data_IF_686215034141
#
_entry.id   IF_686215034141
#
_cell.length_a   1.000
_cell.length_b   1.000
_cell.length_c   1.000
_cell.angle_alpha   90.00
_cell.angle_beta   90.00
_cell.angle_gamma   90.00
#
_symmetry.space_group_name_H-M   'P 1'
#
loop_
_entity.id
_entity.type
_entity.pdbx_description
1 polymer ?
#
# COMPACT_ATOMS: atom_id res chain seq x y z
N UNK A 1 10.74 -15.61 -23.48
CA UNK A 1 9.23 -14.79 -24.53
C UNK A 1 9.13 -13.63 -23.76
N UNK A 2 9.00 -12.56 -24.36
CA UNK A 2 9.08 -11.26 -23.75
C UNK A 2 7.23 -11.04 -22.62
N UNK A 3 7.45 -11.00 -21.66
CA UNK A 3 6.31 -9.92 -21.02
C UNK A 3 5.58 -8.71 -21.75
N UNK A 4 4.81 -8.75 -22.48
CA UNK A 4 4.21 -7.32 -23.14
C UNK A 4 3.63 -6.51 -22.20
N UNK A 5 3.88 -5.21 -22.10
CA UNK A 5 3.22 -4.15 -21.53
C UNK A 5 1.61 -4.44 -21.86
N UNK A 6 0.82 -4.76 -20.22
CA UNK A 6 -0.43 -4.77 -20.65
C UNK A 6 -1.02 -2.90 -20.42
N UNK A 7 -2.03 -2.74 -20.78
CA UNK A 7 -2.96 -1.47 -20.96
C UNK A 7 -3.24 -1.13 -19.42
N UNK A 8 -2.42 -0.37 -18.74
CA UNK A 8 -2.14 0.64 -17.75
C UNK A 8 -3.04 1.40 -17.67
N UNK A 9 -4.31 1.30 -17.59
CA UNK A 9 -5.35 2.65 -17.34
C UNK A 9 -6.46 2.45 -16.24
N UNK A 10 -6.49 1.27 -15.49
CA UNK A 10 -7.00 1.17 -14.44
C UNK A 10 -6.88 0.80 -13.26
N UNK A 11 -5.27 0.22 -12.75
CA UNK A 11 -4.64 0.12 -11.96
C UNK A 11 -4.15 1.15 -10.89
N UNK A 12 -4.70 2.15 -11.38
CA UNK A 12 -4.24 3.44 -10.41
C UNK A 12 -4.79 4.11 -9.07
N UNK A 13 -6.47 3.60 -8.88
CA UNK A 13 -6.68 3.57 -7.68
C UNK A 13 -6.44 2.78 -6.69
N UNK A 14 -5.74 1.52 -6.68
CA UNK A 14 -5.16 0.45 -5.99
C UNK A 14 -3.96 0.29 -5.85
N UNK A 15 -2.90 1.36 -6.72
CA UNK A 15 -1.47 1.27 -6.68
C UNK A 15 -1.09 2.83 -6.29
N UNK A 16 -1.79 3.55 -5.60
CA UNK A 16 -1.46 5.24 -5.42
C UNK A 16 -2.23 5.20 -4.52
N UNK A 17 -1.49 5.48 -3.07
CA UNK A 17 -1.71 6.04 -2.18
C UNK A 17 -1.10 5.91 -1.52
N UNK A 18 0.55 6.63 -1.16
CA UNK A 18 1.21 6.96 -0.51
C UNK A 18 1.64 8.10 0.23
N UNK A 19 1.43 8.62 1.30
CA UNK A 19 2.11 9.34 2.22
C UNK A 19 1.15 10.64 1.34
N UNK A 20 0.77 11.23 2.84
CA UNK A 20 1.59 12.63 3.91
C UNK A 20 -0.03 12.62 4.75
N UNK A 21 0.64 13.42 5.93
CA UNK A 21 -0.04 13.54 7.34
C UNK A 21 -1.18 14.81 6.88
N UNK A 22 -1.69 14.75 9.00
CA UNK A 22 -2.18 16.23 9.24
C UNK A 22 -3.47 15.93 9.44
N UNK A 23 -4.07 16.75 10.77
CA UNK A 23 -5.38 16.46 11.96
C UNK A 23 -6.94 16.84 11.75
N UNK A 24 -8.01 16.49 11.72
CA UNK A 24 -8.67 17.24 11.77
C UNK A 24 -9.86 16.55 12.42
N UNK A 25 -11.02 16.51 13.60
CA UNK A 25 -11.91 15.79 13.89
C UNK A 25 -13.07 15.98 12.80
N UNK A 26 -13.36 14.84 12.92
CA UNK A 26 -14.60 14.35 12.36
C UNK A 26 -15.75 13.82 13.66
N UNK A 27 -16.96 14.19 13.64
CA UNK A 27 -17.81 13.39 14.66
C UNK A 27 -18.49 12.57 14.22
N UNK A 28 -19.41 12.00 14.84
CA UNK A 28 -20.00 10.78 14.73
C UNK A 28 -21.35 11.43 14.02
N UNK A 29 -20.94 10.57 12.42
CA UNK A 29 -22.22 10.55 11.31
C UNK A 29 -23.37 9.30 11.87
N UNK A 30 -24.24 10.36 11.96
CA UNK A 30 -25.57 9.05 12.37
C UNK A 30 -25.63 8.22 11.38
N UNK A 31 -26.27 6.95 12.05
CA UNK A 31 -26.37 5.96 11.48
C UNK A 31 -27.65 6.05 10.32
N UNK A 32 -27.48 6.47 9.38
CA UNK A 32 -28.43 6.57 8.22
C UNK A 32 -28.99 4.80 7.73
N UNK A 33 -30.09 4.44 7.70
CA UNK A 33 -30.83 3.14 7.36
C UNK A 33 -29.93 2.54 6.01
N UNK A 34 -29.33 1.63 6.23
CA UNK A 34 -27.98 0.78 4.86
C UNK A 34 -29.25 0.80 3.75
N UNK A 35 -28.69 1.42 2.76
CA UNK A 35 -29.26 1.17 1.25
C UNK A 35 -29.85 -0.09 0.53
N UNK A 36 -31.30 -0.21 0.41
CA UNK A 36 -31.70 -1.54 -0.30
C UNK A 36 -31.74 -1.33 -1.82
N UNK A 37 -30.23 -2.25 -2.03
CA UNK A 37 -29.74 -1.70 -3.39
C UNK A 37 -30.41 -3.62 -3.81
N UNK A 38 -30.01 -4.02 -4.99
CA UNK A 38 -30.47 -5.59 -5.33
C UNK A 38 -29.36 -6.41 -5.09
N UNK A 39 -29.37 -7.93 -4.84
CA UNK A 39 -28.17 -8.58 -4.90
C UNK A 39 -27.88 -9.04 -5.55
N UNK A 40 -26.66 -8.99 -5.11
CA UNK A 40 -25.19 -8.85 -6.25
C UNK A 40 -23.91 -10.13 -5.87
N UNK A 41 -23.69 -10.83 -6.40
CA UNK A 41 -22.48 -12.15 -6.31
C UNK A 41 -21.19 -11.36 -6.05
N UNK A 42 -20.69 -11.91 -5.74
CA UNK A 42 -19.11 -11.23 -5.49
C UNK A 42 -18.23 -11.26 -6.78
N UNK A 43 -18.56 -12.22 -7.52
CA UNK A 43 -18.03 -12.34 -8.54
C UNK A 43 -18.41 -11.16 -9.84
N UNK A 44 -19.55 -11.12 -9.82
CA UNK A 44 -20.29 -10.13 -10.86
C UNK A 44 -20.30 -8.64 -10.20
N UNK A 45 -19.97 -8.26 -9.01
CA UNK A 45 -19.76 -6.90 -8.35
C UNK A 45 -17.94 -6.78 -8.70
N UNK A 46 -17.08 -7.54 -8.42
CA UNK A 46 -15.73 -7.80 -9.10
C UNK A 46 -16.06 -7.50 -10.44
N UNK A 47 -16.49 -8.07 -11.66
CA UNK A 47 -16.87 -7.68 -12.91
C UNK A 47 -16.88 -6.38 -13.11
N UNK A 48 -18.07 -5.94 -12.80
CA UNK A 48 -18.53 -4.53 -12.61
C UNK A 48 -17.56 -3.76 -12.42
N UNK A 49 -16.69 -3.38 -11.30
CA UNK A 49 -15.78 -2.67 -10.84
C UNK A 49 -14.37 -2.89 -12.25
N UNK A 50 -14.15 -4.02 -12.60
CA UNK A 50 -13.29 -4.15 -14.19
C UNK A 50 -13.92 -3.38 -15.22
N UNK A 51 -15.23 -2.97 -15.64
CA UNK A 51 -15.91 -3.06 -16.43
C UNK A 51 -15.94 -1.28 -16.43
N UNK A 52 -15.77 -0.80 -14.78
CA UNK A 52 -16.19 0.62 -14.90
C UNK A 52 -15.38 1.87 -15.73
N UNK A 53 -16.36 2.94 -15.92
CA UNK A 53 -15.57 3.55 -17.06
C UNK A 53 -16.39 4.75 -16.26
N UNK A 54 -14.93 5.90 -16.01
CA UNK A 54 -15.57 7.01 -15.43
C UNK A 54 -14.70 8.16 -16.34
N UNK A 55 -14.99 9.12 -16.39
CA UNK A 55 -14.62 10.04 -17.44
C UNK A 55 -14.18 11.59 -16.73
N UNK A 56 -14.59 11.91 -15.24
CA UNK A 56 -13.93 12.39 -14.44
C UNK A 56 -14.39 11.84 -12.93
N UNK A 57 -13.41 12.19 -12.09
CA UNK A 57 -13.62 12.13 -10.27
C UNK A 57 -13.30 13.50 -9.95
N UNK A 58 -13.84 14.06 -8.64
CA UNK A 58 -12.98 14.69 -7.99
C UNK A 58 -14.11 14.12 -6.61
N UNK A 59 -12.85 14.72 -5.67
CA UNK A 59 -13.53 13.98 -3.89
C UNK A 59 -12.30 14.48 -2.98
N UNK A 60 -12.71 14.07 -1.95
CA UNK A 60 -11.81 14.54 -0.44
C UNK A 60 -11.64 12.75 -0.73
N UNK A 61 -10.30 12.52 0.13
CA UNK A 61 -10.34 10.89 0.24
C UNK A 61 -9.62 11.09 1.81
N UNK A 62 -9.58 10.46 2.53
CA UNK A 62 -9.43 10.38 4.14
C UNK A 62 -8.93 9.21 4.50
N UNK A 63 -7.73 8.72 4.91
CA UNK A 63 -7.09 7.49 5.05
C UNK A 63 -6.68 7.47 6.93
N UNK A 64 -6.94 6.41 7.82
CA UNK A 64 -6.62 6.49 8.90
C UNK A 64 -6.01 5.41 9.06
N UNK A 65 -5.01 4.90 9.84
CA UNK A 65 -4.59 3.95 10.21
C UNK A 65 -4.30 3.83 11.25
N UNK A 66 -4.53 2.97 12.49
CA UNK A 66 -4.10 2.51 14.15
C UNK A 66 -3.75 1.14 13.74
N UNK A 67 -2.55 0.91 13.69
CA UNK A 67 -2.05 0.05 14.23
C UNK A 67 -1.95 -0.74 15.97
N UNK A 68 -2.08 0.04 16.56
CA UNK A 68 -1.74 0.00 17.83
C UNK A 68 -0.15 -0.63 18.14
N UNK A 69 0.62 0.22 17.20
CA UNK A 69 1.76 0.68 17.71
C UNK A 69 2.18 1.32 18.64
N UNK A 70 3.43 1.27 19.31
CA UNK A 70 3.87 2.09 20.76
C UNK A 70 4.49 3.13 20.21
N UNK A 71 4.16 4.20 20.38
CA UNK A 71 5.32 5.58 20.00
C UNK A 71 6.77 4.44 20.37
N UNK A 72 7.93 5.01 19.60
CA UNK A 72 8.96 4.53 19.84
C UNK A 72 9.48 5.88 19.95
N UNK A 73 9.68 6.47 21.05
CA UNK A 73 10.74 7.98 20.88
C UNK A 73 11.75 7.62 20.78
N UNK A 74 12.91 8.16 19.77
CA UNK A 74 14.27 7.97 19.43
C UNK A 74 14.69 7.68 18.29
N UNK A 75 13.62 6.71 17.51
CA UNK A 75 13.99 6.31 16.30
C UNK A 75 14.86 7.49 15.05
N UNK A 76 15.34 6.84 14.53
CA UNK A 76 15.85 7.84 13.67
C UNK A 76 15.06 8.82 13.22
N UNK A 77 16.00 9.78 12.29
CA UNK A 77 14.66 10.81 11.81
C UNK A 77 14.48 9.87 10.19
N UNK A 78 14.73 9.83 9.42
CA UNK A 78 14.08 8.89 8.30
C UNK A 78 13.10 7.49 8.56
N UNK A 79 12.88 6.61 9.80
CA UNK A 79 12.27 5.74 10.38
C UNK A 79 11.28 6.30 10.83
N UNK A 80 11.28 7.42 11.87
CA UNK A 80 9.97 7.87 12.24
C UNK A 80 8.99 8.77 11.34
N UNK A 81 9.55 9.51 10.45
CA UNK A 81 9.02 9.54 9.51
C UNK A 81 8.11 8.60 8.59
N UNK A 82 8.78 7.66 8.09
CA UNK A 82 8.29 6.31 7.95
C UNK A 82 6.88 5.69 8.81
N UNK A 83 7.37 5.67 9.84
CA UNK A 83 6.26 5.29 10.98
C UNK A 83 4.97 6.05 11.26
N UNK A 84 5.53 7.17 11.33
CA UNK A 84 4.25 8.51 11.23
C UNK A 84 3.31 8.86 10.19
N UNK A 85 3.94 7.84 9.16
CA UNK A 85 3.15 7.88 7.43
C UNK A 85 2.54 6.64 7.49
N UNK A 86 2.97 5.14 8.12
CA UNK A 86 1.87 4.30 8.19
C UNK A 86 1.05 4.50 9.47
N UNK A 87 0.89 5.66 10.28
CA UNK A 87 0.32 5.50 11.76
C UNK A 87 -0.59 7.17 11.22
N UNK A 88 -1.48 7.24 11.45
CA UNK A 88 -2.25 8.82 11.69
C UNK A 88 -3.62 8.59 10.53
N UNK A 89 -3.79 10.06 10.56
CA UNK A 89 -5.05 10.38 9.67
C UNK A 89 -4.81 11.34 8.96
N UNK A 90 -5.15 11.40 7.37
CA UNK A 90 -4.12 11.83 5.80
C UNK A 90 -5.49 12.51 5.13
N UNK A 91 -5.69 13.55 5.28
CA UNK A 91 -6.50 13.87 4.29
C UNK A 91 -5.85 14.48 2.87
N UNK A 92 -6.28 13.86 0.98
CA UNK A 92 -6.08 14.07 0.16
C UNK A 92 -7.36 14.58 -0.59
N UNK A 93 -6.58 15.92 -1.33
CA UNK A 93 -8.35 15.77 -2.55
C UNK A 93 -7.40 15.58 -3.77
N UNK A 94 -8.56 15.20 -4.64
CA UNK A 94 -8.28 14.26 -5.59
C UNK A 94 -9.14 14.22 -6.98
N UNK A 95 -8.98 14.74 -8.30
CA UNK A 95 -9.29 15.17 -8.96
C UNK A 95 -8.92 14.09 -10.22
N UNK A 96 -9.83 13.54 -11.52
CA UNK A 96 -8.98 13.14 -12.17
C UNK A 96 -10.18 13.29 -13.61
N UNK A 97 -9.13 13.54 -14.61
CA UNK A 97 -10.46 13.69 -15.78
C UNK A 97 -9.40 12.93 -17.27
N UNK A 98 -10.18 11.88 -17.93
CA UNK A 98 -9.72 11.38 -19.17
C UNK A 98 -9.31 13.02 -19.99
N UNK A 99 -8.32 12.30 -21.03
CA UNK A 99 -7.34 10.87 -20.75
C UNK A 99 -6.07 10.92 -20.04
N UNK A 100 -5.61 12.20 -19.83
CA UNK A 100 -4.63 12.49 -18.98
C UNK A 100 -4.37 13.43 -17.97
N UNK A 101 -5.40 13.81 -17.06
CA UNK A 101 -5.29 15.29 -16.23
C UNK A 101 -5.55 14.31 -15.19
N UNK A 102 -4.82 14.69 -13.86
CA UNK A 102 -4.81 14.45 -12.71
C UNK A 102 -4.44 15.15 -11.84
N UNK A 103 -4.78 15.77 -10.38
CA UNK A 103 -4.40 16.05 -9.60
C UNK A 103 -4.83 15.34 -7.86
N UNK A 104 -3.34 15.41 -7.34
CA UNK A 104 -3.33 14.96 -6.04
C UNK A 104 -2.70 16.19 -5.22
N UNK A 105 -3.75 16.70 -4.23
CA UNK A 105 -3.18 17.51 -2.96
C UNK A 105 -2.78 16.95 -2.05
N UNK A 106 -1.96 16.41 -1.15
CA UNK A 106 -2.41 16.11 0.24
C UNK A 106 -1.70 17.61 1.38
N UNK A 107 -3.22 17.32 1.84
CA UNK A 107 -2.80 18.37 3.21
C UNK A 107 -2.11 17.93 4.28
N UNK A 108 -1.57 18.51 5.02
CA UNK A 108 -0.53 18.33 6.23
C UNK A 108 -0.11 19.25 7.03
N UNK A 109 -0.65 19.55 8.23
CA UNK A 109 -0.65 20.21 9.36
C UNK A 109 0.42 21.74 9.10
N UNK A 110 -0.22 22.66 8.20
CA UNK A 110 0.06 23.77 7.24
C UNK A 110 1.07 23.70 6.04
N UNK A 111 1.19 22.57 5.70
CA UNK A 111 1.78 22.16 4.22
C UNK A 111 0.70 21.77 3.46
N UNK A 112 1.02 21.75 2.16
CA UNK A 112 0.75 20.85 1.05
C UNK A 112 1.73 20.59 -0.11
N UNK A 113 1.00 18.86 -0.16
CA UNK A 113 2.00 18.03 -1.16
C UNK A 113 1.36 18.31 -2.57
N UNK A 114 1.68 18.58 -3.55
CA UNK A 114 0.82 18.53 -4.47
C UNK A 114 1.56 17.67 -5.53
N UNK A 115 0.93 17.02 -6.75
CA UNK A 115 0.96 16.34 -7.50
C UNK A 115 0.13 16.68 -8.83
N UNK A 116 0.04 17.29 -9.76
CA UNK A 116 -0.73 17.74 -11.22
C UNK A 116 -0.31 17.82 -12.05
N UNK A 117 -1.14 17.16 -13.06
CA UNK A 117 -0.81 17.28 -14.70
C UNK A 117 -1.91 17.85 -15.41
N UNK A 118 -1.76 18.57 -16.45
CA UNK A 118 -3.15 18.70 -17.70
C UNK A 118 -2.67 17.83 -18.87
N UNK A 119 -1.69 16.58 -19.07
CA UNK A 119 -1.71 16.20 -20.22
C UNK A 119 -0.26 17.31 -20.91
N UNK A 120 0.02 18.13 -20.76
CA UNK A 120 1.47 19.01 -21.09
C UNK A 120 2.43 18.72 -20.22
N UNK A 121 1.73 19.21 -19.19
CA UNK A 121 2.79 19.22 -18.35
C UNK A 121 2.34 18.78 -16.69
N UNK A 122 3.54 18.02 -16.46
CA UNK A 122 3.43 17.42 -14.76
C UNK A 122 3.98 18.26 -13.29
N UNK A 123 3.73 18.48 -12.49
CA UNK A 123 4.03 19.76 -11.49
C UNK A 123 4.31 18.46 -10.34
N UNK A 124 5.45 18.89 -9.20
CA UNK A 124 5.15 18.05 -7.96
C UNK A 124 5.75 19.45 -7.05
N UNK A 125 4.59 19.63 -6.27
CA UNK A 125 5.17 20.76 -4.89
C UNK A 125 5.17 20.69 -3.86
N UNK A 126 5.82 21.18 -2.86
CA UNK A 126 6.24 21.22 -1.50
C UNK A 126 6.23 22.74 -0.87
N UNK A 127 5.03 22.45 0.03
CA UNK A 127 5.14 23.78 0.62
C UNK A 127 6.06 24.38 1.59
N UNK A 128 6.19 23.36 2.40
CA UNK A 128 6.89 22.85 3.35
C UNK A 128 8.81 23.81 3.05
N UNK A 129 9.12 23.25 1.88
CA UNK A 129 10.47 23.69 1.58
C UNK A 129 10.34 24.66 0.22
N UNK A 130 9.32 25.15 -0.06
CA UNK A 130 8.75 25.92 -1.45
C UNK A 130 9.05 25.92 -2.46
N UNK A 131 9.33 24.53 -2.71
CA UNK A 131 10.41 23.99 -4.18
C UNK A 131 9.13 23.63 -5.09
N UNK A 132 8.71 23.47 -6.22
CA UNK A 132 8.14 23.17 -7.31
C UNK A 132 9.21 22.00 -8.25
N UNK A 133 8.79 21.26 -9.13
CA UNK A 133 9.07 20.70 -9.91
C UNK A 133 8.49 20.18 -11.42
N UNK A 134 8.77 20.99 -12.84
CA UNK A 134 8.12 21.03 -13.28
C UNK A 134 8.54 20.09 -14.47
N UNK A 135 7.73 19.13 -14.80
CA UNK A 135 8.17 18.25 -15.87
C UNK A 135 7.38 18.52 -17.42
N UNK A 136 8.37 18.91 -18.04
CA UNK A 136 7.47 18.74 -19.81
C UNK A 136 7.53 17.22 -20.01
N UNK A 137 6.22 16.88 -20.55
CA UNK A 137 5.56 15.62 -21.00
C UNK A 137 5.61 15.90 -22.49
N UNK A 138 6.06 14.73 -23.50
CA UNK A 138 6.63 14.40 -24.30
C UNK A 138 4.72 14.36 -25.16
N UNK A 139 5.24 15.21 -26.45
CA UNK A 139 3.87 15.45 -26.81
C UNK A 139 2.82 13.69 -27.16
N UNK A 140 1.57 13.46 -26.88
CA UNK A 140 1.33 12.08 -27.53
C UNK A 140 1.53 12.00 -28.85
N UNK A 141 1.98 11.85 -29.40
CA UNK A 141 2.01 11.47 -30.59
C UNK A 141 0.66 10.57 -30.67
N UNK A 142 -0.33 11.04 -31.68
CA UNK A 142 -1.64 10.33 -31.46
C UNK A 142 -1.00 8.98 -32.31
N UNK A 143 -0.82 7.98 -31.64
CA UNK A 143 -0.47 6.64 -31.51
C UNK A 143 -0.60 6.45 -33.37
N UNK A 144 0.12 6.21 -34.17
CA UNK A 144 -0.11 5.71 -35.17
C UNK A 144 -0.94 4.47 -35.12
N UNK A 145 -1.72 4.02 -35.21
CA UNK A 145 -2.62 3.26 -35.23
C UNK A 145 -2.23 1.80 -35.04
N UNK A 146 -1.62 1.22 -33.76
CA UNK A 146 -0.94 0.31 -33.41
C UNK A 146 -1.87 -0.69 -33.72
N UNK A 147 -1.25 -1.02 -35.20
CA UNK A 147 -1.87 -2.35 -35.84
C UNK A 147 -2.29 -3.13 -34.82
N UNK A 148 -4.17 -3.27 -34.74
CA UNK A 148 -4.67 -3.56 -33.75
C UNK A 148 -4.65 -5.28 -33.67
N UNK A 149 -3.57 -5.40 -32.44
CA UNK A 149 -3.31 -6.58 -32.07
C UNK A 149 -4.86 -7.05 -31.47
N UNK A 150 -5.26 -8.63 -32.21
CA UNK A 150 -6.21 -9.00 -31.93
C UNK A 150 -6.45 -8.90 -30.66
N UNK A 151 -7.34 -8.17 -29.97
CA UNK A 151 -7.77 -7.69 -28.43
C UNK A 151 -8.02 -8.77 -27.79
N UNK A 152 -6.91 -9.67 -27.11
CA UNK A 152 -7.11 -10.86 -26.89
C UNK A 152 -8.34 -10.63 -25.87
N UNK A 153 -9.47 -11.01 -25.57
CA UNK A 153 -11.34 -10.56 -25.72
C UNK A 153 -10.88 -10.62 -24.32
N UNK A 154 -10.50 -9.40 -23.59
CA UNK A 154 -10.70 -9.05 -21.83
C UNK A 154 -12.04 -9.25 -21.82
N UNK A 155 -12.39 -10.43 -20.68
CA UNK A 155 -13.13 -11.03 -20.59
C UNK A 155 -13.37 -10.55 -18.84
N UNK A 156 -13.84 -9.41 -18.30
CA UNK A 156 -13.56 -9.27 -17.06
C UNK A 156 -14.30 -10.62 -16.36
N UNK A 157 -15.59 -11.06 -16.81
CA UNK A 157 -15.71 -12.32 -15.92
C UNK A 157 -14.75 -13.42 -15.50
N UNK A 158 -14.38 -13.27 -16.65
CA UNK A 158 -13.05 -14.69 -16.51
C UNK A 158 -12.11 -14.37 -15.07
N UNK A 159 -11.44 -12.96 -15.70
CA UNK A 159 -10.51 -12.58 -14.63
C UNK A 159 -10.91 -12.44 -13.08
N UNK A 160 -12.33 -12.08 -12.77
CA UNK A 160 -13.11 -11.77 -11.53
C UNK A 160 -13.16 -13.48 -11.30
N UNK A 161 -13.72 -14.48 -12.31
CA UNK A 161 -13.36 -15.78 -11.89
C UNK A 161 -12.02 -16.36 -11.16
N UNK A 162 -11.20 -16.20 -11.63
CA UNK A 162 -9.83 -16.70 -11.83
C UNK A 162 -9.21 -15.92 -10.65
N UNK A 163 -9.73 -14.73 -10.21
CA UNK A 163 -8.91 -14.30 -8.84
C UNK A 163 -9.93 -15.06 -7.72
N UNK A 164 -10.89 -15.11 -7.72
CA UNK A 164 -11.57 -15.36 -6.59
C UNK A 164 -11.15 -16.79 -6.56
N UNK A 165 -11.19 -18.36 -7.55
CA UNK A 165 -10.54 -18.93 -7.49
C UNK A 165 -9.65 -18.87 -6.91
N UNK A 166 -8.48 -18.18 -7.17
CA UNK A 166 -7.12 -17.98 -6.29
C UNK A 166 -7.06 -17.49 -4.75
N UNK A 167 -8.01 -17.30 -4.57
CA UNK A 167 -7.74 -16.12 -3.07
C UNK A 167 -9.24 -17.67 -1.96
N UNK A 168 -10.16 -18.04 -2.85
CA UNK A 168 -11.35 -19.06 -1.98
C UNK A 168 -10.25 -19.88 -0.72
N UNK A 169 -9.41 -20.64 -1.80
CA UNK A 169 -8.95 -21.99 -0.62
C UNK A 169 -8.13 -21.09 0.83
N UNK A 170 -7.85 -19.92 1.01
CA UNK A 170 -7.55 -18.74 2.14
C UNK A 170 -8.43 -17.99 2.80
N UNK A 171 -9.44 -17.24 1.48
CA UNK A 171 -9.88 -16.08 1.75
C UNK A 171 -11.54 -16.68 1.59
N UNK A 172 -12.43 -16.08 2.53
CA UNK A 172 -14.30 -16.07 2.47
C UNK A 172 -14.81 -14.70 1.72
N UNK A 173 -14.47 -14.72 0.50
CA UNK A 173 -15.62 -13.60 -0.30
C UNK A 173 -17.05 -13.33 -0.11
N UNK A 174 -17.75 -12.30 0.33
CA UNK A 174 -18.92 -12.22 0.18
C UNK A 174 -19.26 -10.76 -0.14
N UNK A 175 -20.51 -10.55 -0.59
CA UNK A 175 -21.28 -9.17 -0.45
C UNK A 175 -21.87 -9.87 1.00
N UNK A 176 -21.48 -8.54 1.75
CA UNK A 176 -22.08 -8.30 3.34
C UNK A 176 -23.29 -7.77 3.63
N UNK A 177 -23.47 -6.91 2.47
CA UNK A 177 -24.74 -6.06 2.81
C UNK A 177 -24.44 -4.74 2.01
N UNK A 178 -25.01 -3.61 2.43
CA UNK A 178 -24.82 -2.40 1.95
C UNK A 178 -24.56 -1.29 2.75
N UNK A 179 -24.11 -0.52 1.86
CA UNK A 179 -23.63 0.97 3.24
C UNK A 179 -23.78 2.86 2.16
N UNK A 180 -23.79 3.42 3.10
CA UNK A 180 -23.68 5.00 2.45
C UNK A 180 -22.30 5.05 2.55
N UNK A 181 -21.60 5.64 1.44
CA UNK A 181 -20.19 5.81 1.55
C UNK A 181 -20.36 7.51 0.88
N UNK A 182 -20.01 8.75 1.43
CA UNK A 182 -19.75 10.13 0.67
C UNK A 182 -21.38 10.50 0.44
N UNK A 183 -22.00 9.91 0.82
CA UNK A 183 -23.81 10.27 0.10
C UNK A 183 -23.93 9.49 -1.18
N UNK A 184 -23.05 8.26 -1.45
CA UNK A 184 -23.35 7.56 -2.60
C UNK A 184 -24.15 5.77 -1.63
N UNK A 185 -25.05 5.17 -2.23
CA UNK A 185 -24.85 3.68 -2.00
C UNK A 185 -24.07 3.10 -2.68
N UNK A 186 -23.48 2.32 -1.83
CA UNK A 186 -22.29 1.23 -2.01
C UNK A 186 -22.88 0.06 -1.01
N UNK A 187 -22.31 -1.07 -2.51
CA UNK A 187 -22.39 -2.91 -1.65
C UNK A 187 -21.36 -2.82 -1.06
N UNK A 188 -21.04 -3.84 0.15
CA UNK A 188 -20.02 -4.06 1.44
C UNK A 188 -19.26 -5.64 0.66
N UNK A 189 -17.94 -5.59 -0.44
CA UNK A 189 -17.26 -6.73 -0.61
C UNK A 189 -16.29 -7.01 0.84
N UNK A 190 -16.73 -8.03 1.60
CA UNK A 190 -15.81 -8.02 2.49
C UNK A 190 -15.46 -9.65 2.40
N UNK A 191 -13.99 -9.27 2.86
CA UNK A 191 -12.97 -10.76 2.41
C UNK A 191 -12.30 -11.31 3.87
N UNK A 192 -12.83 -12.22 4.18
CA UNK A 192 -12.35 -13.12 5.46
C UNK A 192 -11.37 -13.99 5.09
N UNK A 193 -10.21 -13.65 6.16
CA UNK A 193 -9.23 -14.81 6.72
C UNK A 193 -9.66 -15.99 7.01
N UNK A 194 -9.85 -17.33 6.16
CA UNK A 194 -10.01 -18.54 6.85
C UNK A 194 -9.34 -19.44 7.54
N UNK A 195 -8.34 -18.45 7.99
CA UNK A 195 -7.22 -18.74 8.94
C UNK A 195 -7.27 -18.13 10.51
N UNK A 196 -6.88 -19.02 11.76
CA UNK A 196 -6.98 -18.00 12.30
C UNK A 196 -5.39 -17.40 13.11
N UNK A 197 -4.45 -17.79 12.02
CA UNK A 197 -2.48 -17.14 12.37
C UNK A 197 -2.15 -16.06 11.97
N UNK A 198 -3.33 -15.25 11.30
CA UNK A 198 -3.29 -13.78 11.26
C UNK A 198 -4.03 -12.75 11.80
N UNK A 199 -3.38 -11.81 12.14
CA UNK A 199 -4.48 -10.95 13.51
C UNK A 199 -5.21 -10.23 12.37
N UNK A 200 -5.72 -10.27 11.00
CA UNK A 200 -6.33 -9.42 10.31
C UNK A 200 -7.98 -9.91 10.51
N UNK A 201 -8.69 -9.22 11.28
CA UNK A 201 -10.23 -9.97 11.04
C UNK A 201 -10.73 -10.19 9.49
N UNK A 202 -11.25 -8.52 8.94
CA UNK A 202 -11.82 -8.81 7.77
C UNK A 202 -10.95 -7.29 6.90
N UNK A 203 -11.50 -7.83 5.72
CA UNK A 203 -11.02 -6.14 4.97
C UNK A 203 -12.39 -6.22 4.05
N UNK A 204 -13.01 -5.14 4.33
CA UNK A 204 -14.31 -4.46 3.63
C UNK A 204 -13.70 -3.87 2.45
N UNK A 205 -14.30 -3.67 1.20
CA UNK A 205 -14.52 -2.41 0.19
C UNK A 205 -15.70 -2.73 -0.20
N UNK A 206 -16.50 -0.99 0.33
CA UNK A 206 -17.52 -0.48 -0.44
C UNK A 206 -16.93 0.13 -1.83
N UNK A 207 -18.19 -0.40 -2.74
CA UNK A 207 -18.05 -0.26 -4.06
C UNK A 207 -19.69 0.53 -4.53
N UNK A 208 -19.51 1.51 -4.87
CA UNK A 208 -20.72 2.42 -5.50
C UNK A 208 -21.66 1.48 -6.36
N UNK A 209 -22.77 1.54 -6.47
CA UNK A 209 -23.81 0.80 -6.69
C UNK A 209 -24.06 1.21 -8.13
N UNK A 210 -23.45 2.49 -8.82
CA UNK A 210 -23.92 3.55 -9.92
C UNK A 210 -22.27 3.08 -10.90
N UNK A 211 -21.73 3.99 -10.71
CA UNK A 211 -20.39 4.08 -10.99
C UNK A 211 -19.21 2.44 -11.00
N UNK A 212 -19.53 1.93 -9.97
CA UNK A 212 -18.13 0.34 -9.49
C UNK A 212 -17.14 0.80 -9.01
N UNK A 213 -17.00 2.23 -8.79
CA UNK A 213 -15.58 2.72 -7.97
C UNK A 213 -16.16 2.19 -6.64
N UNK A 214 -14.37 1.86 -6.10
CA UNK A 214 -14.26 1.67 -5.06
C UNK A 214 -14.75 2.68 -4.47
N UNK A 215 -14.84 3.04 -3.01
CA UNK A 215 -15.30 4.50 -2.15
C UNK A 215 -14.83 4.33 -1.03
N UNK A 216 -14.37 3.26 -0.34
CA UNK A 216 -13.65 2.59 1.16
C UNK A 216 -13.52 1.31 1.14
N UNK A 217 -11.88 1.21 1.92
CA UNK A 217 -11.51 0.01 2.41
C UNK A 217 -10.99 0.41 3.52
N UNK A 218 -11.96 -0.87 4.20
CA UNK A 218 -11.48 -1.33 6.14
C UNK A 218 -10.74 -2.16 6.08
N UNK A 219 -9.92 -2.17 6.54
CA UNK A 219 -9.38 -3.38 7.44
C UNK A 219 -9.34 -3.28 9.21
N UNK A 220 -10.17 -4.50 9.39
CA UNK A 220 -10.51 -4.58 10.74
C UNK A 220 -10.06 -5.44 11.51
N UNK A 221 -8.77 -5.26 12.83
CA UNK A 221 -8.47 -6.45 13.40
C UNK A 221 -9.48 -7.15 13.40
N UNK A 222 -8.94 -8.58 13.89
CA UNK A 222 -9.32 -10.24 14.67
C UNK A 222 -9.78 -9.58 15.85
N UNK A 223 -8.93 -9.10 16.88
CA UNK A 223 -9.38 -8.62 18.25
C UNK A 223 -10.55 -7.77 18.53
N UNK A 224 -11.20 -7.49 17.11
CA UNK A 224 -12.32 -6.51 17.41
C UNK A 224 -12.02 -4.62 17.32
N UNK A 225 -12.85 -3.97 17.72
CA UNK A 225 -12.70 -2.44 17.99
C UNK A 225 -12.76 -1.85 16.67
N UNK A 226 -12.15 -0.82 16.65
CA UNK A 226 -12.27 0.29 15.76
C UNK A 226 -10.95 -0.30 14.42
N UNK A 227 -11.60 0.04 13.09
CA UNK A 227 -10.86 -0.32 12.12
C UNK A 227 -9.58 0.31 12.82
N UNK A 228 -8.67 -0.88 12.06
CA UNK A 228 -7.18 -0.80 11.94
C UNK A 228 -5.87 -0.06 10.99
N UNK A 229 -7.20 0.09 10.11
CA UNK A 229 -6.58 1.24 8.38
C UNK A 229 -8.58 1.15 7.85
N UNK A 230 -8.43 2.49 7.31
CA UNK A 230 -9.68 2.81 6.91
C UNK A 230 -8.95 3.99 5.47
N UNK A 231 -9.31 3.74 4.63
CA UNK A 231 -9.50 4.87 3.29
C UNK A 231 -10.41 4.76 2.83
N UNK A 232 -11.28 5.50 2.48
CA UNK A 232 -12.39 5.92 1.99
C UNK A 232 -12.59 7.69 1.65
N UNK A 233 -13.39 8.23 0.83
CA UNK A 233 -14.15 9.39 0.43
C UNK A 233 -14.95 9.87 1.62
N UNK A 234 -14.60 11.21 1.67
CA UNK A 234 -15.55 11.69 2.90
C UNK A 234 -16.90 12.41 1.74
N UNK A 235 -16.31 13.02 0.46
CA UNK A 235 -16.94 13.43 -0.58
C UNK A 235 -16.77 12.82 -1.92
N UNK A 236 -17.24 12.90 -2.70
CA UNK A 236 -17.07 12.69 -4.26
C UNK A 236 -18.15 12.66 -5.49
N UNK A 237 -17.49 13.48 -6.23
CA UNK A 237 -18.29 13.68 -7.47
C UNK A 237 -17.92 12.84 -8.63
N UNK A 238 -18.44 12.32 -9.38
CA UNK A 238 -18.06 11.62 -11.27
C UNK A 238 -17.93 12.33 -12.50
N UNK A 239 -18.72 14.16 -12.20
CA UNK A 239 -18.83 14.50 -13.18
C UNK A 239 -16.94 15.13 -13.50
N UNK A 240 -16.93 15.62 -14.56
CA UNK A 240 -15.60 16.25 -15.59
C UNK A 240 -15.37 17.06 -14.69
N UNK A 241 -14.07 17.13 -13.85
CA UNK A 241 -13.55 18.71 -13.33
C UNK A 241 -13.22 19.53 -14.44
N UNK A 242 -13.34 20.89 -13.99
CA UNK A 242 -13.13 21.73 -15.28
C UNK A 242 -11.24 21.80 -15.58
N UNK A 243 -10.83 22.18 -16.37
CA UNK A 243 -9.70 22.24 -16.80
C UNK A 243 -9.04 22.77 -16.15
N UNK A 244 -9.49 23.80 -15.52
CA UNK A 244 -8.28 24.88 -14.47
C UNK A 244 -8.00 24.14 -12.93
N UNK A 245 -8.86 22.91 -12.40
CA UNK A 245 -8.38 22.61 -11.35
C UNK A 245 -7.67 21.67 -11.75
N UNK A 246 -6.85 21.10 -13.06
CA UNK A 246 -5.05 20.22 -13.16
C UNK A 246 -4.25 21.82 -13.41
N UNK A 247 -5.13 22.95 -13.56
CA UNK A 247 -3.40 23.66 -13.65
C UNK A 247 -2.77 24.17 -12.35
N UNK A 248 -1.44 24.71 -12.27
CA UNK A 248 -1.05 24.70 -11.05
C UNK A 248 -0.25 25.69 -11.64
N UNK A 249 -0.01 27.36 -10.82
CA UNK A 249 1.06 28.07 -10.85
C UNK A 249 1.51 28.31 -9.70
N UNK A 250 2.96 27.91 -9.32
CA UNK A 250 4.15 28.01 -8.25
C UNK A 250 3.18 29.63 -7.82
N UNK A 251 3.32 29.18 -6.00
CA UNK A 251 3.14 30.68 -5.18
C UNK A 251 4.60 31.55 -5.57
N UNK A 252 4.35 32.93 -5.15
CA UNK A 252 5.48 33.91 -5.03
C UNK A 252 6.88 33.41 -4.24
N UNK A 253 8.36 32.87 -4.64
CA UNK A 253 9.16 33.02 -3.56
C UNK A 253 9.62 31.39 -3.79
N UNK A 254 8.53 30.68 -4.68
CA UNK A 254 8.90 29.39 -4.43
C UNK A 254 10.13 29.32 -5.56
N UNK A 255 10.68 28.17 -5.44
CA UNK A 255 11.98 27.69 -6.20
C UNK A 255 11.33 26.34 -6.95
N UNK A 256 11.79 26.79 -8.56
CA UNK A 256 10.81 26.10 -9.33
C UNK A 256 12.30 25.38 -10.49
N UNK A 257 12.56 24.44 -10.61
CA UNK A 257 12.92 23.10 -10.61
C UNK A 257 12.59 22.38 -12.20
N UNK A 258 12.94 22.93 -13.61
CA UNK A 258 12.56 22.22 -14.48
C UNK A 258 13.07 21.32 -15.15
N UNK A 259 12.21 19.99 -15.82
CA UNK A 259 12.94 18.83 -16.44
C UNK A 259 11.90 18.46 -17.39
N UNK A 260 12.88 17.90 -18.52
CA UNK A 260 12.30 17.15 -19.69
C UNK A 260 12.12 15.76 -19.35
N UNK A 261 10.79 15.45 -19.40
CA UNK A 261 10.80 14.03 -19.40
C UNK A 261 12.20 13.36 -20.35
N UNK A 262 12.47 12.22 -20.40
CA UNK A 262 13.24 11.60 -21.28
C UNK A 262 12.60 10.90 -22.19
N UNK A 263 12.68 11.32 -23.52
CA UNK A 263 12.12 10.77 -24.35
C UNK A 263 12.23 9.32 -25.18
N UNK A 264 11.36 8.41 -24.80
CA UNK A 264 11.90 7.08 -25.34
C UNK A 264 13.18 6.63 -25.34
N UNK A 265 13.70 6.78 -24.71
CA UNK A 265 15.57 5.65 -24.38
C UNK A 265 15.02 4.55 -24.51
N UNK A 266 15.05 3.85 -25.18
CA UNK A 266 14.57 2.32 -24.99
C UNK A 266 14.95 1.58 -23.53
N UNK A 267 14.45 1.34 -22.85
CA UNK A 267 14.88 0.36 -21.45
C UNK A 267 16.36 -0.34 -22.00
N UNK A 268 17.59 -0.10 -21.35
CA UNK A 268 18.49 -0.70 -21.40
C UNK A 268 18.33 -2.39 -21.63
N UNK A 269 18.84 -2.64 -23.17
CA UNK A 269 18.87 -4.02 -23.25
C UNK A 269 19.96 -4.55 -22.42
N UNK A 270 18.81 -4.85 -21.67
CA UNK A 270 19.88 -5.67 -20.44
C UNK A 270 20.15 -6.86 -20.77
N UNK A 271 21.36 -7.32 -21.50
CA UNK A 271 21.93 -8.27 -22.29
C UNK A 271 21.63 -9.44 -21.13
N UNK A 272 20.29 -10.32 -21.27
CA UNK A 272 20.06 -11.60 -20.45
C UNK A 272 21.92 -12.22 -20.59
N UNK A 273 22.12 -12.37 -19.20
CA UNK A 273 23.56 -13.26 -19.06
C UNK A 273 23.05 -14.68 -20.00
N UNK A 274 23.64 -14.86 -21.23
CA UNK A 274 23.43 -16.09 -21.83
C UNK A 274 23.57 -17.79 -20.67
N UNK A 275 22.97 -18.07 -20.96
CA UNK A 275 22.67 -19.58 -20.87
C UNK A 275 24.09 -19.93 -19.86
N UNK A 276 24.09 -20.21 -18.93
CA UNK A 276 25.15 -21.45 -18.59
C UNK A 276 25.22 -22.69 -18.53
N UNK A 277 26.01 -22.99 -19.06
CA UNK A 277 25.92 -24.43 -19.21
C UNK A 277 26.09 -25.23 -17.62
N UNK A 278 25.34 -26.46 -17.30
CA UNK A 278 25.68 -27.15 -15.92
C UNK A 278 26.73 -28.12 -16.45
N UNK A 279 28.01 -27.35 -15.68
CA UNK A 279 29.15 -28.01 -15.34
C UNK A 279 30.19 -27.59 -15.06
N UNK A 280 30.29 -26.67 -14.01
CA UNK A 280 31.96 -26.47 -13.14
C UNK A 280 31.85 -25.69 -12.12
N UNK A 281 31.56 -26.37 -11.17
CA UNK A 281 31.70 -26.08 -9.86
C UNK A 281 32.98 -24.92 -9.34
N UNK A 282 32.30 -23.77 -9.21
CA UNK A 282 33.47 -22.51 -8.46
C UNK A 282 34.13 -22.76 -7.32
N UNK A 283 35.24 -23.30 -7.06
CA UNK A 283 36.01 -23.25 -6.24
C UNK A 283 36.17 -22.15 -5.17
N UNK A 284 35.29 -22.06 -3.93
CA UNK A 284 35.68 -21.12 -2.63
C UNK A 284 36.56 -20.12 -2.74
N UNK A 285 37.05 -18.94 -3.18
CA UNK A 285 38.30 -18.04 -2.90
C UNK A 285 37.69 -17.19 -1.26
N UNK A 286 38.32 -17.53 -0.69
CA UNK A 286 38.19 -16.58 0.64
C UNK A 286 37.97 -15.12 0.42
N UNK A 287 37.11 -14.83 1.01
CA UNK A 287 36.92 -13.51 1.23
C UNK A 287 36.90 -12.95 2.59
N UNK A 288 37.76 -11.61 2.60
CA UNK A 288 38.47 -11.05 3.67
C UNK A 288 37.11 -10.50 4.66
N UNK A 289 37.18 -10.69 6.00
CA UNK A 289 36.46 -9.94 7.09
C UNK A 289 36.15 -8.63 7.23
N UNK A 290 34.76 -8.13 6.79
CA UNK A 290 34.72 -6.15 7.31
C UNK A 290 33.84 -5.99 6.12
N UNK A 291 32.69 -6.16 6.29
CA UNK A 291 31.41 -5.70 5.86
C UNK A 291 29.96 -6.03 6.15
N UNK A 292 29.56 -5.35 7.40
CA UNK A 292 28.08 -5.54 7.41
C UNK A 292 27.37 -5.17 6.51
N UNK A 293 26.39 -6.37 6.40
CA UNK A 293 25.37 -6.17 4.98
C UNK A 293 24.04 -6.81 5.59
N UNK A 294 22.99 -5.85 6.04
CA UNK A 294 22.18 -6.66 6.42
C UNK A 294 21.59 -7.33 5.43
N UNK A 295 21.32 -9.04 5.50
CA UNK A 295 20.90 -9.78 4.65
C UNK A 295 19.49 -9.56 4.36
N UNK A 296 19.10 -9.61 2.78
CA UNK A 296 17.93 -9.14 2.27
C UNK A 296 16.60 -10.02 2.98
N UNK A 297 15.24 -9.20 2.95
CA UNK A 297 14.37 -9.64 4.13
C UNK A 297 13.90 -11.10 3.33
N UNK A 298 13.80 -12.10 4.33
CA UNK A 298 13.20 -13.34 3.53
C UNK A 298 11.80 -13.56 3.79
N UNK A 299 10.92 -13.79 3.50
CA UNK A 299 9.03 -14.14 3.65
C UNK A 299 9.40 -15.86 3.79
N UNK A 300 8.67 -16.22 4.68
CA UNK A 300 8.20 -17.29 5.39
C UNK A 300 6.31 -17.42 5.56
N UNK A 301 6.53 -18.24 5.25
CA UNK A 301 4.64 -18.59 4.74
C UNK A 301 3.68 -18.18 3.35
N UNK A 302 2.90 -17.88 3.49
CA UNK A 302 2.40 -17.79 2.31
C UNK A 302 0.78 -16.86 2.50
N UNK A 303 0.60 -16.29 1.93
CA UNK A 303 -0.78 -15.51 1.95
C UNK A 303 -1.18 -14.60 3.52
N UNK A 304 -1.92 -15.35 4.30
CA UNK A 304 -2.27 -14.29 5.30
C UNK A 304 -1.26 -14.75 6.51
N UNK A 305 -0.57 -16.11 6.25
CA UNK A 305 0.44 -16.32 7.86
C UNK A 305 1.97 -15.59 6.95
N UNK A 306 1.73 -15.23 6.48
CA UNK A 306 3.48 -14.54 5.81
C UNK A 306 3.79 -13.71 7.19
N UNK A 307 5.17 -14.27 7.24
CA UNK A 307 5.91 -13.95 7.95
C UNK A 307 7.48 -13.13 7.57
N UNK A 308 7.83 -11.97 7.50
CA UNK A 308 9.26 -11.55 7.15
C UNK A 308 9.85 -11.60 8.32
N UNK A 309 11.31 -12.24 7.72
CA UNK A 309 12.31 -12.54 8.34
C UNK A 309 13.67 -11.47 7.94
N UNK A 310 14.28 -10.99 9.44
CA UNK A 310 15.24 -9.91 9.06
C UNK A 310 16.75 -11.06 10.26
N UNK A 311 17.36 -10.93 9.20
CA UNK A 311 18.90 -10.74 9.87
C UNK A 311 19.98 -9.90 10.03
N UNK A 312 20.99 -9.79 10.98
CA UNK A 312 21.70 -8.84 11.56
C UNK A 312 21.09 -7.48 12.03
N UNK A 313 19.97 -7.97 12.69
CA UNK A 313 19.80 -6.85 13.64
C UNK A 313 20.31 -7.48 15.05
N UNK A 314 22.25 -6.09 15.42
CA UNK A 314 22.36 -6.53 16.23
C UNK A 314 21.45 -6.29 17.70
N UNK A 315 20.98 -7.48 18.16
CA UNK A 315 19.76 -6.71 19.51
C UNK A 315 21.28 -5.89 20.60
N UNK A 316 22.68 -6.02 20.51
CA UNK A 316 23.06 -4.93 21.53
C UNK A 316 22.62 -3.70 21.23
N UNK A 317 22.56 -3.25 19.75
CA UNK A 317 22.45 -1.73 19.37
C UNK A 317 20.48 -1.59 19.48
N UNK A 318 19.68 -2.71 19.81
CA UNK A 318 18.66 -2.98 20.57
C UNK A 318 18.07 -2.36 21.78
N UNK A 319 19.47 -3.05 22.47
CA UNK A 319 19.33 -3.48 24.41
C UNK A 319 20.33 -2.30 24.94
N UNK A 320 21.44 -1.54 24.24
CA UNK A 320 21.83 -0.04 24.36
C UNK A 320 23.40 0.24 24.47
N UNK A 321 23.62 0.73 23.89
CA UNK A 321 25.51 1.39 23.76
C UNK A 321 25.56 3.07 24.24
N UNK A 322 24.44 3.75 23.41
CA UNK A 322 24.38 4.94 23.70
C UNK A 322 23.12 5.79 23.60
N UNK A 323 22.61 5.66 24.67
CA UNK A 323 21.33 6.82 24.82
C UNK A 323 20.29 7.37 24.10
N UNK A 324 19.68 6.74 23.34
CA UNK A 324 18.68 6.68 22.46
C UNK A 324 17.90 5.39 21.53
N UNK A 325 18.39 4.14 22.07
CA UNK A 325 17.52 3.51 22.09
C UNK A 325 16.84 2.71 23.08
N UNK A 326 16.80 3.53 24.43
CA UNK A 326 16.66 3.12 25.75
C UNK A 326 14.83 2.91 25.94
N UNK A 327 13.91 3.40 25.08
CA UNK A 327 12.50 3.15 25.29
C UNK A 327 11.93 1.74 24.67
N UNK A 328 12.76 1.62 23.57
CA UNK A 328 12.64 0.23 22.92
C UNK A 328 13.14 -1.08 23.70
N UNK A 329 14.39 -0.49 24.25
CA UNK A 329 15.09 -1.52 25.05
C UNK A 329 14.04 -1.73 26.95
N UNK A 330 13.69 -0.41 27.12
CA UNK A 330 12.61 -1.01 28.00
C UNK A 330 11.27 -1.67 27.54
N UNK A 331 10.59 -1.20 26.41
CA UNK A 331 9.20 -2.37 25.67
C UNK A 331 9.83 -3.27 25.39
N UNK A 332 11.03 -4.18 25.46
CA UNK A 332 11.19 -5.23 24.93
C UNK A 332 11.87 -5.69 26.48
N UNK A 333 12.51 -5.32 27.12
CA UNK A 333 12.84 -5.43 28.89
C UNK A 333 11.12 -5.77 29.23
N UNK A 334 10.25 -5.42 29.38
CA UNK A 334 8.57 -5.84 29.41
C UNK A 334 8.04 -6.86 28.71
N UNK A 335 8.33 -7.13 27.33
CA UNK A 335 8.01 -8.45 26.52
C UNK A 335 7.78 -9.47 26.79
N UNK A 336 6.88 -10.05 26.80
CA UNK A 336 7.31 -12.03 26.94
C UNK A 336 8.52 -12.42 26.85
N UNK A 337 9.62 -13.30 27.56
CA UNK A 337 10.36 -14.20 27.07
C UNK A 337 9.31 -15.44 26.56
N UNK A 338 9.35 -15.86 24.97
CA UNK A 338 9.48 -17.44 24.61
C UNK A 338 10.62 -17.75 24.41
N UNK A 339 9.97 -19.35 24.13
CA UNK A 339 11.43 -19.89 24.07
C UNK A 339 10.77 -21.00 23.03
N UNK A 340 11.62 -21.73 21.70
CA UNK A 340 11.23 -22.79 21.03
C UNK A 340 12.79 -23.30 20.51
N UNK A 341 12.40 -24.53 19.63
CA UNK A 341 13.52 -25.42 19.00
C UNK A 341 14.46 -24.19 18.61
N UNK A 342 14.39 -22.68 18.23
CA UNK A 342 14.91 -21.86 17.37
C UNK A 342 15.57 -21.30 18.70
N UNK A 343 15.63 -21.31 19.64
CA UNK A 343 16.14 -20.43 20.52
C UNK A 343 14.97 -19.98 21.68
N UNK A 344 15.79 -18.75 22.06
CA UNK A 344 14.72 -17.97 22.89
C UNK A 344 15.02 -16.21 22.56
N UNK A 345 13.40 -15.95 22.60
CA UNK A 345 13.59 -14.61 22.34
C UNK A 345 12.63 -13.74 23.13
N UNK A 346 12.30 -12.63 22.67
CA UNK A 346 10.99 -11.37 23.22
C UNK A 346 10.26 -11.44 22.44
N UNK A 347 8.46 -11.52 22.65
CA UNK A 347 7.60 -11.03 21.34
C UNK A 347 7.28 -9.87 21.86
N UNK A 348 7.13 -8.92 20.90
CA UNK A 348 6.13 -7.43 20.79
C UNK A 348 4.72 -7.93 20.44
N UNK A 349 3.84 -7.43 20.69
CA UNK A 349 2.37 -7.53 19.32
C UNK A 349 1.84 -6.30 20.08
N UNK A 350 1.53 -5.46 18.71
CA UNK A 350 0.22 -4.49 18.82
C UNK A 350 -0.68 -5.18 18.46
N UNK A 351 -2.07 -4.18 17.75
CA UNK A 351 -3.49 -4.57 17.42
C UNK A 351 -3.80 -5.41 16.29
N UNK A 352 -2.34 -4.91 15.64
CA UNK A 352 -2.13 -5.58 14.13
C UNK A 352 -0.95 -6.30 13.74
N UNK A 353 0.32 -5.79 14.02
CA UNK A 353 1.37 -6.38 14.33
C UNK A 353 2.18 -7.07 15.29
N UNK A 354 2.53 -8.15 14.95
CA UNK A 354 3.60 -9.30 15.80
C UNK A 354 4.88 -9.14 15.63
N UNK A 355 6.14 -8.92 16.25
CA UNK A 355 7.06 -8.89 16.33
C UNK A 355 7.85 -10.00 17.20
N UNK A 356 8.78 -10.85 16.96
CA UNK A 356 9.95 -12.08 17.14
C UNK A 356 10.73 -11.37 17.38
N UNK A 357 11.43 -10.85 18.25
CA UNK A 357 13.05 -10.77 18.10
C UNK A 357 14.21 -11.71 19.13
N UNK A 358 14.90 -12.57 18.28
CA UNK A 358 15.10 -13.44 18.86
C UNK A 358 16.63 -13.14 19.08
N UNK A 359 17.23 -13.91 20.29
CA UNK A 359 18.53 -13.74 21.05
C UNK A 359 19.88 -13.87 20.10
N UNK A 360 19.50 -14.56 19.14
CA UNK A 360 20.52 -14.91 17.53
C UNK A 360 20.32 -13.85 16.39
N UNK A 361 19.68 -12.64 16.56
CA UNK A 361 19.64 -11.70 15.91
C UNK A 361 19.28 -11.97 14.88
N UNK A 362 17.73 -12.58 14.80
CA UNK A 362 16.58 -12.43 13.50
C UNK A 362 15.81 -11.56 14.15
N UNK A 363 15.10 -11.03 13.68
CA UNK A 363 13.71 -10.28 13.96
C UNK A 363 12.52 -10.96 12.72
N UNK A 364 11.51 -11.58 12.96
CA UNK A 364 10.61 -11.87 12.46
C UNK A 364 8.98 -11.31 12.98
N UNK A 365 8.54 -10.50 11.49
CA UNK A 365 7.61 -9.80 11.59
C UNK A 365 6.21 -10.13 11.07
N UNK A 366 5.27 -9.33 11.30
CA UNK A 366 4.25 -9.70 10.47
C UNK A 366 2.68 -9.27 11.08
N UNK A 367 1.55 -9.58 9.96
CA UNK A 367 0.01 -9.64 10.57
C UNK A 367 -0.31 -10.70 10.68
N UNK A 368 0.14 -11.32 11.71
CA UNK A 368 0.28 -12.68 12.41
C UNK A 368 -0.11 -12.98 13.71
N UNK A 369 -0.52 -14.12 14.55
CA UNK A 369 -0.34 -14.27 15.89
C UNK A 369 0.74 -14.48 16.22
N UNK A 370 1.76 -14.06 17.43
CA UNK A 370 2.54 -15.12 18.15
C UNK A 370 3.21 -16.14 17.90
N UNK A 371 2.27 -17.18 18.35
CA UNK A 371 2.46 -18.42 18.04
C UNK A 371 3.13 -18.70 16.00
N UNK A 372 2.77 -18.00 15.31
CA UNK A 372 2.96 -17.92 14.06
C UNK A 372 4.23 -17.79 13.48
N UNK A 373 4.99 -16.65 14.00
CA UNK A 373 6.01 -16.29 14.30
C UNK A 373 6.78 -16.74 14.90
N UNK A 374 6.59 -17.79 16.24
CA UNK A 374 7.28 -18.87 16.66
C UNK A 374 7.75 -20.20 15.48
N UNK A 375 6.63 -20.65 15.63
CA UNK A 375 6.42 -21.03 13.87
C UNK A 375 7.46 -21.74 12.64
N UNK A 376 7.46 -20.06 12.49
CA UNK A 376 7.88 -19.25 11.42
C UNK A 376 9.75 -19.02 12.13
N UNK A 377 9.67 -19.60 13.16
CA UNK A 377 11.22 -18.89 13.53
C UNK A 377 11.62 -20.59 13.69
N UNK A 378 11.14 -21.45 13.91
CA UNK A 378 11.71 -22.70 13.99
C UNK A 378 11.67 -23.49 12.87
N UNK A 379 10.71 -22.95 11.61
CA UNK A 379 11.50 -23.22 10.09
C UNK A 379 12.46 -22.26 9.76
N UNK A 380 12.80 -21.27 10.18
CA UNK A 380 13.46 -20.40 9.47
C UNK A 380 15.21 -21.13 9.08
N UNK A 381 16.43 -20.51 8.64
CA UNK A 381 17.51 -21.23 8.67
C UNK A 381 18.59 -20.37 9.89
N UNK A 382 19.10 -21.24 10.45
CA UNK A 382 19.82 -20.46 11.63
C UNK A 382 20.80 -19.40 10.87
#
# INVERSE_FOLDING_TARGET
MGVAQRSRRWLVPVAAVAVVAGVGAIGPVMADASPKLPNISAQDLLTKVQSAKVDGLSGTVQSSADLGLPAIPGMAPGTRELTDLLSGQHTARVAFATPDKARVSLLDNQAEQLWTTDGKSAWAYDSSKREATKLTLPAHSASTPQKTRPQQNYNPQAVAKQFLAAIDPSTQVQVSGTEKVAGRDAYKLKLVPKTDKTTVGSVTVAVDSKTWVPLDVTVMPRSGGNPAVELGFTSVSFDVPSASSFTFTPPAGVKVTEQKAPAKSGLPKTELPKQVNPKTTPKLLPRKPGSANADKPTVIGTGWDSVVMIRGAQTADLTGGNGKLGQLGQLLAKAPTVQGPWGSGKIVTSKMVSALITNDGRIFAGLVTPDTLQAAAAKAPR
#
